data_IF_219829399796
#
_entry.id   IF_219829399796
#
_cell.length_a   1.000
_cell.length_b   1.000
_cell.length_c   1.000
_cell.angle_alpha   90.00
_cell.angle_beta   90.00
_cell.angle_gamma   90.00
#
_symmetry.space_group_name_H-M   'P 1'
#
loop_
_entity.id
_entity.type
_entity.pdbx_description
1 polymer ?
#
# COMPACT_ATOMS: atom_id res chain seq x y z
N UNK A 1 -13.10 -21.24 9.30
CA UNK A 1 -13.75 -20.66 8.33
C UNK A 1 -13.85 -20.81 7.25
N UNK A 2 -15.18 -21.26 6.43
CA UNK A 2 -14.45 -21.69 5.18
C UNK A 2 -14.72 -20.14 4.17
N UNK A 3 -13.81 -19.84 3.20
CA UNK A 3 -13.65 -18.95 2.33
C UNK A 3 -15.43 -18.95 1.60
N UNK A 4 -15.74 -17.76 1.44
CA UNK A 4 -17.01 -17.25 0.52
C UNK A 4 -16.50 -17.90 -0.99
N UNK A 5 -17.84 -18.50 -1.47
CA UNK A 5 -17.44 -18.57 -3.24
C UNK A 5 -17.15 -17.45 -4.06
N UNK A 6 -16.13 -17.57 -4.66
CA UNK A 6 -16.07 -16.17 -5.77
C UNK A 6 -15.86 -16.81 -7.37
N UNK A 7 -15.84 -16.30 -8.37
CA UNK A 7 -15.34 -16.00 -9.49
C UNK A 7 -14.31 -15.60 -9.65
N UNK A 8 -12.99 -16.53 -10.20
CA UNK A 8 -12.08 -16.20 -10.54
C UNK A 8 -11.51 -15.82 -11.89
N UNK A 9 -11.24 -14.64 -12.45
CA UNK A 9 -10.74 -14.55 -13.75
C UNK A 9 -9.41 -14.12 -13.87
N UNK A 10 -8.90 -14.62 -15.27
CA UNK A 10 -7.27 -14.53 -15.54
C UNK A 10 -6.87 -13.27 -16.96
N UNK A 11 -7.00 -12.41 -16.68
CA UNK A 11 -6.78 -11.60 -18.13
C UNK A 11 -5.14 -11.47 -18.34
N UNK A 12 -4.90 -11.46 -19.31
CA UNK A 12 -3.47 -11.92 -19.71
C UNK A 12 -3.32 -10.71 -20.47
N UNK A 13 -3.58 -9.49 -20.71
CA UNK A 13 -3.21 -8.22 -20.90
C UNK A 13 -4.39 -7.30 -20.19
N UNK A 14 -3.62 -6.18 -20.29
CA UNK A 14 -4.11 -4.72 -19.68
C UNK A 14 -5.32 -4.53 -19.79
N UNK A 15 -5.26 -4.32 -21.15
CA UNK A 15 -6.84 -4.15 -22.43
C UNK A 15 -7.49 -5.15 -21.82
N UNK A 16 -7.18 -6.37 -21.61
CA UNK A 16 -8.54 -7.33 -21.37
C UNK A 16 -9.13 -7.28 -20.00
N UNK A 17 -8.38 -7.03 -19.14
CA UNK A 17 -8.24 -6.67 -17.51
C UNK A 17 -9.31 -5.30 -17.40
N UNK A 18 -8.86 -4.42 -17.87
CA UNK A 18 -10.08 -3.40 -18.23
C UNK A 18 -11.45 -3.76 -18.94
N UNK A 19 -11.20 -4.15 -20.31
CA UNK A 19 -12.38 -4.61 -20.63
C UNK A 19 -13.83 -5.48 -19.34
N UNK A 20 -12.85 -6.43 -18.83
CA UNK A 20 -13.57 -7.16 -18.12
C UNK A 20 -14.16 -6.45 -17.00
N UNK A 21 -13.18 -5.36 -16.07
CA UNK A 21 -13.83 -4.55 -15.29
C UNK A 21 -14.68 -4.11 -15.65
N UNK A 22 -15.06 -3.19 -16.78
CA UNK A 22 -16.14 -2.63 -17.32
C UNK A 22 -17.39 -3.53 -17.83
N UNK A 23 -16.90 -4.41 -18.04
CA UNK A 23 -18.21 -5.91 -18.43
C UNK A 23 -19.20 -5.65 -16.88
N UNK A 24 -18.11 -6.12 -16.06
CA UNK A 24 -18.53 -6.63 -14.83
C UNK A 24 -19.50 -5.45 -13.86
N UNK A 25 -18.63 -3.89 -14.36
CA UNK A 25 -19.31 -2.65 -13.63
C UNK A 25 -21.01 -2.65 -14.56
N UNK A 26 -20.46 -2.60 -15.92
CA UNK A 26 -22.06 -2.37 -16.56
C UNK A 26 -22.95 -3.16 -16.51
N UNK A 27 -22.72 -4.81 -15.72
CA UNK A 27 -23.73 -6.05 -15.14
C UNK A 27 -24.05 -5.44 -13.61
N UNK A 28 -23.43 -3.74 -12.98
CA UNK A 28 -23.43 -4.30 -11.46
C UNK A 28 -23.51 -5.25 -10.34
N UNK A 29 -22.19 -5.87 -11.33
CA UNK A 29 -21.47 -6.74 -10.31
C UNK A 29 -20.01 -6.23 -9.89
N UNK A 30 -19.80 -6.73 -8.68
CA UNK A 30 -18.54 -5.83 -7.40
C UNK A 30 -17.77 -6.78 -7.97
N UNK A 31 -16.47 -6.70 -8.07
CA UNK A 31 -15.27 -7.49 -7.79
C UNK A 31 -14.09 -6.75 -7.23
N UNK A 32 -13.22 -7.74 -6.97
CA UNK A 32 -11.70 -7.32 -6.43
C UNK A 32 -10.21 -7.19 -6.92
N UNK A 33 -9.54 -6.48 -7.56
CA UNK A 33 -8.31 -6.93 -8.48
C UNK A 33 -7.27 -8.10 -6.80
N UNK A 34 -6.67 -8.95 -7.72
CA UNK A 34 -5.69 -9.69 -6.59
C UNK A 34 -4.65 -9.62 -7.10
N UNK A 35 -3.57 -9.64 -6.49
CA UNK A 35 -1.69 -9.42 -7.14
C UNK A 35 -1.48 -10.85 -6.43
N UNK A 36 -0.38 -11.04 -5.45
CA UNK A 36 -0.08 -11.87 -4.75
C UNK A 36 -1.12 -12.45 -3.59
N UNK A 37 -2.76 -11.86 -3.34
CA UNK A 37 -3.47 -13.02 -2.52
C UNK A 37 -2.89 -12.83 -0.77
N UNK A 38 -2.00 -12.32 -0.53
CA UNK A 38 -1.64 -12.59 0.98
C UNK A 38 -2.19 -11.71 1.96
N UNK A 39 -3.15 -10.87 1.60
CA UNK A 39 -4.02 -9.72 2.34
C UNK A 39 -5.65 -9.75 1.77
N UNK A 40 -5.89 -10.14 0.41
CA UNK A 40 -7.00 -10.30 -0.02
C UNK A 40 -7.99 -11.79 0.71
N UNK A 41 -6.81 -12.40 0.06
CA UNK A 41 -7.44 -14.04 0.85
C UNK A 41 -7.63 -14.06 2.26
N UNK A 42 -6.61 -14.14 3.49
CA UNK A 42 -7.17 -13.83 4.56
C UNK A 42 -8.29 -13.08 5.00
N UNK A 43 -8.47 -11.70 4.52
CA UNK A 43 -9.42 -10.99 4.82
C UNK A 43 -10.78 -11.62 4.29
N UNK A 44 -11.08 -12.43 3.06
CA UNK A 44 -12.26 -13.24 2.54
C UNK A 44 -12.60 -14.51 3.39
N UNK A 45 -11.68 -14.81 3.89
CA UNK A 45 -11.62 -15.64 5.13
C UNK A 45 -12.24 -15.40 6.61
N UNK A 46 -12.23 -14.17 6.37
CA UNK A 46 -12.77 -13.23 7.72
C UNK A 46 -14.50 -13.01 7.66
N UNK A 47 -14.47 -12.87 6.19
CA UNK A 47 -16.10 -12.27 5.57
C UNK A 47 -15.71 -10.61 5.80
N UNK A 48 -14.42 -10.45 5.41
CA UNK A 48 -14.25 -9.06 5.08
C UNK A 48 -14.03 -8.71 3.98
N UNK A 49 -15.69 -7.85 3.62
CA UNK A 49 -15.69 -6.73 1.83
C UNK A 49 -15.61 -8.06 1.20
N UNK A 50 -16.17 -9.06 0.91
CA UNK A 50 -15.75 -9.70 0.26
C UNK A 50 -16.77 -9.48 -1.33
N UNK A 51 -16.43 -10.02 -2.52
CA UNK A 51 -16.81 -9.88 -3.83
C UNK A 51 -17.58 -11.13 -4.74
N UNK A 52 -17.98 -11.04 -5.10
CA UNK A 52 -18.79 -12.10 -6.08
C UNK A 52 -17.27 -12.36 -7.13
N UNK A 53 -16.51 -11.44 -7.76
CA UNK A 53 -15.92 -11.64 -8.63
C UNK A 53 -14.08 -11.34 -7.80
N UNK A 54 -13.44 -11.97 -8.85
CA UNK A 54 -12.31 -11.62 -8.22
C UNK A 54 -11.30 -11.58 -9.49
N UNK A 55 -10.41 -10.83 -9.92
CA UNK A 55 -10.13 -10.31 -10.96
C UNK A 55 -8.17 -10.56 -10.90
N UNK A 56 -7.43 -11.73 -11.23
CA UNK A 56 -6.29 -11.64 -10.73
C UNK A 56 -5.28 -11.04 -11.78
N UNK A 57 -4.25 -10.05 -11.12
CA UNK A 57 -3.67 -9.74 -12.37
C UNK A 57 -1.97 -10.72 -12.77
N UNK A 58 -2.28 -11.83 -11.73
CA UNK A 58 -0.75 -12.57 -12.13
C UNK A 58 0.06 -12.52 -13.25
N UNK A 59 -1.26 -12.88 -14.37
CA UNK A 59 -0.72 -13.39 -15.94
C UNK A 59 -0.83 -12.40 -16.64
N UNK A 60 -0.52 -11.00 -16.01
CA UNK A 60 -1.09 -9.67 -17.50
C UNK A 60 0.49 -9.21 -17.38
N UNK A 61 0.69 -9.37 -18.84
CA UNK A 61 2.05 -9.46 -18.93
C UNK A 61 2.91 -8.00 -19.04
N UNK A 62 3.88 -7.80 -18.47
CA UNK A 62 4.64 -6.29 -18.71
C UNK A 62 4.85 -6.16 -17.03
N UNK A 63 3.69 -6.69 -16.30
CA UNK A 63 3.43 -5.96 -15.12
C UNK A 63 4.42 -6.44 -13.68
N UNK A 64 5.65 -7.25 -14.05
CA UNK A 64 6.74 -7.64 -13.32
C UNK A 64 7.51 -7.13 -13.73
N UNK A 65 7.92 -6.19 -14.37
CA UNK A 65 9.28 -5.23 -15.24
C UNK A 65 10.32 -4.57 -13.99
N UNK A 66 11.23 -4.96 -13.47
CA UNK A 66 12.23 -4.70 -12.85
C UNK A 66 13.20 -3.78 -13.50
N UNK A 67 13.58 -2.44 -13.49
CA UNK A 67 14.43 -1.36 -14.13
C UNK A 67 14.37 -0.69 -12.68
N UNK A 68 16.00 0.26 -13.27
CA UNK A 68 16.48 1.32 -12.21
C UNK A 68 15.00 2.49 -12.12
N UNK A 69 14.38 2.77 -13.16
CA UNK A 69 13.17 3.69 -12.83
C UNK A 69 12.37 3.32 -12.75
N UNK A 70 11.70 1.67 -12.87
CA UNK A 70 10.64 1.38 -13.68
C UNK A 70 10.27 -0.02 -12.46
N UNK A 71 9.16 -0.01 -11.66
CA UNK A 71 8.85 -1.03 -11.06
C UNK A 71 7.48 -1.66 -11.34
N UNK A 72 6.89 -2.45 -12.23
CA UNK A 72 5.44 -3.44 -12.28
C UNK A 72 5.06 -4.01 -10.92
N UNK A 73 3.85 -3.69 -11.19
CA UNK A 73 2.73 -3.72 -9.66
C UNK A 73 3.32 -5.01 -8.96
N UNK A 74 3.27 -6.15 -10.24
CA UNK A 74 3.29 -7.76 -10.07
C UNK A 74 4.63 -8.11 -9.65
N UNK A 75 5.95 -7.21 -9.08
CA UNK A 75 7.09 -7.40 -8.77
C UNK A 75 6.74 -8.69 -7.47
N UNK A 76 7.40 -9.35 -7.19
CA UNK A 76 7.28 -9.92 -6.29
C UNK A 76 8.16 -9.12 -4.92
N UNK A 77 8.30 -9.13 -3.33
CA UNK A 77 8.74 -8.74 -2.46
C UNK A 77 10.19 -9.82 -2.37
N UNK A 78 10.18 -10.75 -2.54
CA UNK A 78 11.01 -11.20 -2.71
C UNK A 78 11.78 -11.14 -3.71
N UNK A 79 11.41 -11.07 -5.10
CA UNK A 79 12.82 -10.74 -6.30
C UNK A 79 13.11 -9.43 -5.95
N UNK A 80 12.22 -8.08 -5.43
CA UNK A 80 13.08 -7.45 -5.32
C UNK A 80 14.45 -7.11 -4.08
N UNK A 81 14.13 -8.36 -3.40
CA UNK A 81 15.33 -8.40 -2.15
C UNK A 81 16.54 -8.80 -2.62
N UNK A 82 16.46 -9.45 -4.16
CA UNK A 82 17.30 -10.10 -4.92
C UNK A 82 17.96 -9.88 -6.16
N UNK A 83 16.89 -8.43 -6.60
CA UNK A 83 17.43 -8.11 -8.25
C UNK A 83 18.30 -6.78 -7.93
N UNK A 84 19.06 -7.05 -8.93
CA UNK A 84 20.03 -5.82 -9.27
C UNK A 84 19.01 -4.80 -9.63
N UNK A 85 19.42 -3.52 -9.14
CA UNK A 85 18.71 -1.69 -10.10
C UNK A 85 18.06 -1.62 -8.97
N UNK A 86 17.00 -2.23 -8.16
CA UNK A 86 16.49 -1.93 -7.20
C UNK A 86 16.64 -0.87 -6.12
N UNK A 87 16.45 0.19 -5.91
CA UNK A 87 16.89 1.71 -4.93
C UNK A 87 17.33 0.61 -3.87
N UNK A 88 18.55 0.86 -3.02
CA UNK A 88 18.35 -0.14 -1.66
C UNK A 88 17.42 0.22 -0.60
N UNK A 89 16.51 1.56 -0.21
CA UNK A 89 16.28 1.58 0.80
C UNK A 89 14.88 1.05 0.27
N UNK A 90 14.50 1.04 -1.09
CA UNK A 90 13.14 -0.28 -0.98
C UNK A 90 13.81 -1.43 -0.42
N UNK A 91 14.67 -2.01 -1.08
CA UNK A 91 15.18 -3.14 -0.53
C UNK A 91 15.69 -3.36 0.50
N UNK A 92 15.64 -2.88 1.09
CA UNK A 92 15.49 -2.40 2.70
C UNK A 92 13.92 -2.64 3.62
N UNK A 93 13.01 -1.83 3.13
CA UNK A 93 12.23 -2.04 3.12
C UNK A 93 11.44 -3.21 2.65
N UNK A 94 11.34 -3.83 1.77
CA UNK A 94 10.84 -4.92 1.19
C UNK A 94 11.13 -6.43 2.06
N UNK A 95 12.72 -5.88 2.44
CA UNK A 95 13.13 -7.27 3.61
C UNK A 95 12.59 -7.55 5.10
N UNK A 96 11.72 -6.18 5.31
CA UNK A 96 11.41 -6.38 6.47
C UNK A 96 9.74 -6.38 6.30
N UNK A 97 9.33 -6.67 5.49
CA UNK A 97 7.64 -7.06 5.20
C UNK A 97 7.23 -8.40 5.64
N UNK A 98 6.34 -8.73 6.47
CA UNK A 98 5.99 -9.99 7.04
C UNK A 98 6.91 -10.96 6.88
N UNK A 99 7.36 -12.23 6.67
CA UNK A 99 7.89 -13.07 6.55
C UNK A 99 8.97 -13.75 5.62
N UNK A 100 9.54 -13.78 5.08
CA UNK A 100 10.18 -14.79 3.46
C UNK A 100 9.48 -15.31 2.95
N UNK A 101 8.34 -16.16 3.53
CA UNK A 101 7.25 -16.85 2.88
C UNK A 101 6.34 -16.09 2.12
N UNK A 102 6.08 -14.72 3.12
CA UNK A 102 4.67 -14.12 2.59
C UNK A 102 5.72 -13.52 1.26
N UNK A 103 6.31 -12.78 1.32
CA UNK A 103 7.44 -12.10 0.57
C UNK A 103 7.80 -12.98 -0.64
N UNK A 104 7.20 -14.05 -0.86
CA UNK A 104 7.60 -15.04 -2.29
C UNK A 104 6.02 -15.22 -3.02
N UNK A 105 4.95 -14.56 -2.41
CA UNK A 105 3.86 -14.04 -3.51
C UNK A 105 3.36 -12.50 -3.27
N UNK A 106 3.78 -11.93 -2.03
CA UNK A 106 3.38 -10.32 -1.88
C UNK A 106 4.49 -9.79 -2.66
N UNK A 107 3.47 -8.29 -3.28
CA UNK A 107 4.24 -7.77 -4.29
C UNK A 107 4.00 -6.38 -4.04
N UNK A 108 4.57 -5.69 -5.01
CA UNK A 108 4.63 -4.13 -4.94
C UNK A 108 3.15 -3.92 -5.01
N UNK A 109 2.62 -3.93 -5.74
CA UNK A 109 1.26 -3.45 -5.95
C UNK A 109 0.08 -3.90 -4.80
N UNK A 110 0.40 -4.84 -4.44
CA UNK A 110 -0.22 -5.15 -3.40
C UNK A 110 -0.06 -4.29 -1.91
N UNK A 111 1.44 -4.36 -1.83
CA UNK A 111 2.39 -4.00 -0.26
C UNK A 111 1.37 -2.27 -0.53
N UNK A 112 1.50 -1.53 -1.95
CA UNK A 112 0.93 -0.04 -2.06
C UNK A 112 -0.90 0.22 -2.60
N UNK A 113 -1.33 -0.79 -1.84
CA UNK A 113 -2.82 -1.08 -2.20
C UNK A 113 -3.07 -1.50 -0.87
N UNK A 114 -1.87 -1.91 0.05
CA UNK A 114 -2.52 -2.64 1.35
C UNK A 114 -4.09 -1.57 1.64
N UNK A 115 -5.13 -2.65 2.80
CA UNK A 115 -5.94 -2.16 3.06
C UNK A 115 -5.66 -1.64 4.78
N UNK A 116 -5.95 -0.53 5.32
CA UNK A 116 -5.68 0.31 6.67
C UNK A 116 -6.02 -0.96 7.31
N UNK A 117 -6.00 -1.11 8.36
CA UNK A 117 -5.73 -1.62 9.87
C UNK A 117 -6.40 -1.04 10.54
N UNK A 118 -6.75 -1.73 11.41
CA UNK A 118 -7.89 -1.55 12.45
C UNK A 118 -7.87 -2.98 13.36
N UNK A 119 -7.59 -2.90 14.63
CA UNK A 119 -7.73 -3.92 15.81
C UNK A 119 -9.72 -4.39 15.94
N UNK A 120 -10.71 -3.29 15.52
CA UNK A 120 -12.08 -3.62 15.52
C UNK A 120 -12.49 -4.17 14.50
N UNK A 121 -12.30 -3.96 13.37
CA UNK A 121 -12.32 -4.38 12.12
C UNK A 121 -11.88 -5.61 11.27
N UNK A 122 -10.57 -5.78 11.46
CA UNK A 122 -9.72 -6.98 10.99
C UNK A 122 -10.12 -8.16 11.94
N UNK A 123 -10.87 -8.56 11.96
CA UNK A 123 -11.85 -10.11 12.88
C UNK A 123 -12.84 -10.86 11.92
N UNK A 124 -12.91 -11.94 12.45
CA UNK A 124 -13.96 -12.40 11.97
C UNK A 124 -15.26 -11.99 12.62
N UNK A 125 -16.44 -12.39 11.15
CA UNK A 125 -17.39 -12.21 10.86
C UNK A 125 -18.48 -12.07 12.64
N UNK A 126 -18.21 -13.27 12.86
CA UNK A 126 -19.06 -13.12 14.58
C UNK A 126 -19.00 -12.24 15.13
N UNK A 127 -17.34 -11.57 15.21
CA UNK A 127 -16.92 -11.58 16.76
C UNK A 127 -17.40 -9.99 16.11
N UNK A 128 -16.84 -9.48 14.81
CA UNK A 128 -17.53 -7.80 14.56
C UNK A 128 -19.30 -7.72 14.28
N UNK A 129 -19.91 -8.66 14.29
CA UNK A 129 -20.93 -8.90 15.02
C UNK A 129 -21.79 -8.62 16.29
N UNK A 130 -20.88 -9.48 17.35
CA UNK A 130 -21.23 -9.35 18.26
C UNK A 130 -20.78 -7.88 19.17
N UNK A 131 -20.40 -7.14 18.64
CA UNK A 131 -19.47 -5.65 18.90
C UNK A 131 -20.75 -4.60 18.26
N UNK A 132 -21.67 -4.99 17.80
CA UNK A 132 -22.51 -4.37 16.62
C UNK A 132 -21.45 -3.63 15.33
N UNK A 133 -20.65 -3.91 15.07
CA UNK A 133 -19.55 -3.41 13.94
C UNK A 133 -19.05 -2.07 14.05
N UNK A 134 -18.43 -1.56 13.21
CA UNK A 134 -17.82 -0.11 13.43
C UNK A 134 -18.23 0.55 11.93
N UNK A 135 -18.54 1.56 11.72
CA UNK A 135 -18.76 2.37 10.85
C UNK A 135 -17.75 2.05 9.16
N UNK A 136 -16.58 1.19 9.47
CA UNK A 136 -16.14 0.94 8.22
C UNK A 136 -16.44 -0.51 7.57
N UNK A 137 -17.50 -1.19 8.14
CA UNK A 137 -18.19 -2.37 8.25
C UNK A 137 -18.21 -2.51 6.56
N UNK A 138 -18.31 -3.59 6.24
CA UNK A 138 -18.85 -3.77 4.70
C UNK A 138 -20.69 -4.50 4.93
N UNK A 139 -21.03 -4.73 5.80
CA UNK A 139 -22.02 -4.54 5.90
C UNK A 139 -23.12 -3.21 6.01
N UNK A 140 -22.25 -2.08 6.27
CA UNK A 140 -22.77 -0.85 6.18
C UNK A 140 -23.73 -0.76 7.62
N UNK A 141 -24.14 -1.26 8.74
CA UNK A 141 -24.98 -1.14 9.83
C UNK A 141 -24.32 -0.61 10.87
N UNK A 142 -23.12 -0.33 10.58
CA UNK A 142 -21.63 0.11 12.10
C UNK A 142 -22.12 1.47 12.13
N UNK A 143 -22.76 1.98 13.04
CA UNK A 143 -23.17 3.66 13.10
C UNK A 143 -21.49 4.42 13.57
N UNK A 144 -20.48 3.64 14.32
CA UNK A 144 -20.01 4.51 14.83
C UNK A 144 -18.35 4.00 14.71
N UNK A 145 -17.28 4.74 15.09
CA UNK A 145 -16.05 4.17 15.10
C UNK A 145 -15.57 3.68 16.56
N UNK A 146 -15.04 2.49 16.31
CA UNK A 146 -14.62 1.75 17.81
C UNK A 146 -13.72 2.51 18.52
N UNK A 147 -12.91 2.87 18.08
CA UNK A 147 -11.46 3.58 18.02
C UNK A 147 -11.56 4.72 18.82
N UNK A 148 -12.27 5.55 18.13
CA UNK A 148 -12.84 7.04 18.44
C UNK A 148 -14.07 7.02 18.47
N UNK A 149 -15.18 6.81 19.55
CA UNK A 149 -16.42 7.05 19.77
C UNK A 149 -17.19 8.44 19.83
N UNK A 150 -18.34 8.75 18.91
CA UNK A 150 -19.21 9.97 18.94
C UNK A 150 -18.28 10.94 17.89
N UNK A 151 -17.17 10.42 17.08
CA UNK A 151 -16.45 11.35 15.86
C UNK A 151 -16.97 10.93 14.24
N UNK A 152 -17.24 11.66 13.90
CA UNK A 152 -16.99 11.81 12.33
C UNK A 152 -17.29 10.34 11.39
N UNK A 153 -17.37 11.50 10.57
CA UNK A 153 -17.70 10.23 9.33
C UNK A 153 -15.88 9.91 8.98
N UNK A 154 -14.78 9.61 9.08
CA UNK A 154 -13.89 9.38 9.10
C UNK A 154 -13.32 8.09 9.75
N UNK A 155 -12.58 7.40 8.91
CA UNK A 155 -12.27 5.92 9.59
C UNK A 155 -10.63 6.49 10.04
N UNK A 156 -10.43 5.97 11.12
CA UNK A 156 -8.78 6.08 11.51
C UNK A 156 -7.93 4.51 11.59
N UNK A 157 -8.48 3.83 10.78
CA UNK A 157 -7.64 2.48 10.86
C UNK A 157 -6.45 3.47 9.94
N UNK A 158 -5.03 2.84 10.43
CA UNK A 158 -3.86 2.84 10.18
C UNK A 158 -3.70 2.22 8.54
N UNK A 159 -2.55 2.83 7.73
CA UNK A 159 -2.11 1.89 6.65
C UNK A 159 -1.02 1.61 7.67
N UNK A 160 -0.48 0.52 6.92
CA UNK A 160 0.62 -0.26 7.34
C UNK A 160 1.55 -1.01 6.38
N UNK A 161 1.49 -0.05 5.21
CA UNK A 161 2.46 -0.77 3.82
C UNK A 161 4.16 -0.49 4.61
N UNK A 162 5.34 -1.00 4.35
CA UNK A 162 6.32 -0.54 4.50
C UNK A 162 6.92 0.08 3.04
N UNK A 163 6.65 -0.71 2.02
CA UNK A 163 7.51 0.59 1.22
C UNK A 163 7.05 2.04 0.89
N UNK A 164 5.45 2.29 1.24
CA UNK A 164 5.47 3.54 0.19
C UNK A 164 5.98 4.92 1.64
N UNK A 165 6.52 4.73 2.29
CA UNK A 165 7.28 5.71 2.51
C UNK A 165 8.52 5.86 1.77
N UNK A 166 9.07 4.63 1.52
CA UNK A 166 10.30 4.70 0.75
C UNK A 166 10.48 4.93 -0.72
N UNK A 167 9.36 4.85 -0.83
CA UNK A 167 8.87 5.61 -2.54
C UNK A 167 8.61 6.97 -2.43
N UNK A 168 7.77 7.07 -1.14
CA UNK A 168 7.99 8.72 -1.09
C UNK A 168 9.13 9.59 -0.75
N UNK A 169 10.22 8.79 -0.12
CA UNK A 169 11.01 9.91 0.14
C UNK A 169 12.23 10.15 -1.19
N UNK A 170 12.11 8.88 -2.49
CA UNK A 170 11.99 9.03 -3.76
C UNK A 170 12.14 9.83 -4.34
N UNK A 171 10.33 10.47 -4.52
CA UNK A 171 9.84 10.80 -5.70
C UNK A 171 9.07 10.40 -6.33
N UNK A 172 8.82 9.58 -5.93
CA UNK A 172 8.09 8.17 -7.32
C UNK A 172 6.84 8.75 -7.23
N UNK A 173 6.83 8.35 -8.85
CA UNK A 173 5.30 8.25 -9.35
C UNK A 173 4.44 7.27 -9.12
N UNK A 174 3.17 6.94 -9.48
CA UNK A 174 2.36 5.59 -9.55
C UNK A 174 1.37 5.93 -11.08
N UNK A 175 1.47 5.20 -11.21
CA UNK A 175 0.97 5.11 -12.68
C UNK A 175 -0.60 3.92 -12.76
N UNK A 176 -1.78 4.59 -13.13
CA UNK A 176 -3.21 3.72 -12.78
C UNK A 176 -3.49 3.90 -14.33
N UNK A 177 -4.33 1.97 -14.06
CA UNK A 177 -5.01 2.45 -15.21
C UNK A 177 -6.00 1.55 -15.31
N UNK A 178 -7.27 1.93 -15.65
CA UNK A 178 -8.56 1.49 -15.72
C UNK A 178 -9.63 1.19 -16.80
N UNK A 179 -11.01 1.03 -17.17
CA UNK A 179 -11.39 1.19 -17.95
C UNK A 179 -11.67 2.80 -18.33
N UNK A 180 -11.69 3.64 -17.91
CA UNK A 180 -11.74 4.95 -18.56
C UNK A 180 -10.71 5.35 -18.98
N UNK A 181 -9.02 4.90 -18.99
CA UNK A 181 -8.08 5.06 -19.31
C UNK A 181 -6.75 5.30 -18.39
N UNK A 182 -5.34 5.86 -18.76
CA UNK A 182 -4.61 5.96 -17.91
C UNK A 182 -4.35 6.97 -16.93
N UNK A 183 -3.59 7.14 -16.04
CA UNK A 183 -3.12 8.27 -15.31
C UNK A 183 -1.96 8.14 -14.55
N UNK A 184 -1.01 9.05 -14.29
CA UNK A 184 0.15 9.37 -13.34
C UNK A 184 -0.02 10.50 -12.91
N UNK A 185 0.27 9.73 -11.19
CA UNK A 185 0.02 10.85 -10.08
C UNK A 185 1.12 10.79 -9.18
N UNK A 186 1.51 11.87 -8.53
CA UNK A 186 2.84 11.62 -7.55
C UNK A 186 2.62 10.54 -6.33
N UNK A 187 3.40 9.78 -5.70
CA UNK A 187 2.66 9.10 -4.72
C UNK A 187 2.36 8.72 -3.62
N UNK A 188 2.37 10.46 -3.32
CA UNK A 188 2.31 10.92 -2.15
C UNK A 188 0.08 11.62 -2.29
N UNK A 189 -0.18 12.28 -3.59
CA UNK A 189 -1.27 12.28 -4.05
C UNK A 189 -2.00 11.32 -3.74
N UNK A 190 -1.57 9.86 -4.12
CA UNK A 190 -2.48 8.52 -4.10
C UNK A 190 -3.48 8.08 -2.98
N UNK A 191 -2.61 8.33 -1.56
CA UNK A 191 -3.03 7.56 -0.07
C UNK A 191 -4.14 9.13 0.29
N UNK A 192 -5.37 8.60 0.89
CA UNK A 192 -6.38 9.65 1.33
C UNK A 192 -6.65 9.27 2.87
N UNK A 193 -6.31 10.99 3.60
CA UNK A 193 -6.43 10.67 5.34
C UNK A 193 -8.16 9.96 5.33
N UNK A 194 -8.07 8.95 4.92
CA UNK A 194 -9.69 7.93 5.54
C UNK A 194 -9.38 6.82 5.42
N UNK A 195 -9.24 5.83 6.81
CA UNK A 195 -9.17 4.49 6.71
C UNK A 195 -10.27 3.53 5.64
N UNK A 196 -11.26 4.29 5.42
CA UNK A 196 -12.20 3.05 4.42
C UNK A 196 -12.25 3.61 3.22
N UNK A 197 -11.55 5.10 2.64
CA UNK A 197 -11.19 5.53 1.29
C UNK A 197 -9.88 5.78 1.04
N UNK A 198 -8.90 4.45 1.46
CA UNK A 198 -7.52 4.87 1.69
C UNK A 198 -6.88 5.80 0.53
N UNK A 199 -6.90 5.35 -0.79
CA UNK A 199 -6.37 5.80 -1.98
C UNK A 199 -7.81 6.32 -2.84
N UNK A 200 -7.32 6.85 -4.24
CA UNK A 200 -7.65 7.28 -4.84
C UNK A 200 -8.04 6.46 -5.86
N UNK A 201 -7.79 5.43 -5.97
CA UNK A 201 -8.39 4.41 -7.02
C UNK A 201 -9.84 4.36 -7.18
N UNK A 202 -10.63 4.88 -8.69
CA UNK A 202 -11.67 5.09 -9.17
C UNK A 202 -11.68 3.55 -8.99
N UNK A 203 -13.58 3.00 -9.20
CA UNK A 203 -13.72 1.69 -9.82
C UNK A 203 -13.03 1.36 -10.71
N UNK A 204 -12.74 -0.06 -10.86
CA UNK A 204 -12.18 -0.61 -11.73
C UNK A 204 -10.92 -0.30 -12.30
N UNK A 205 -10.45 0.64 -11.37
CA UNK A 205 -8.73 0.68 -11.47
C UNK A 205 -7.90 0.15 -10.86
N UNK A 206 -7.10 0.01 -11.18
CA UNK A 206 -5.05 -0.64 -10.62
C UNK A 206 -4.23 -0.17 -11.21
N UNK A 207 -3.18 -0.59 -9.54
CA UNK A 207 -2.07 0.28 -10.06
C UNK A 207 -0.99 -0.48 -10.72
N UNK A 208 -0.10 -0.12 -12.43
CA UNK A 208 0.05 -0.83 -12.85
C UNK A 208 1.54 -1.10 -12.68
N UNK A 209 1.99 -0.03 -12.32
CA UNK A 209 3.60 0.38 -12.08
C UNK A 209 4.24 1.80 -11.20
N UNK A 210 4.89 1.77 -10.67
CA UNK A 210 5.78 2.73 -10.11
C UNK A 210 6.77 3.48 -10.70
N UNK A 211 7.37 4.31 -11.57
CA UNK A 211 8.53 4.95 -11.83
C UNK A 211 9.03 6.20 -10.79
N UNK A 212 10.36 5.97 -10.83
CA UNK A 212 11.30 6.51 -9.68
C UNK A 212 11.82 8.17 -10.79
N UNK A 213 12.29 9.21 -10.40
CA UNK A 213 12.84 10.08 -10.96
C UNK A 213 14.27 9.65 -11.75
N UNK A 214 14.75 10.07 -11.94
CA UNK A 214 16.09 10.27 -12.60
C UNK A 214 17.28 10.46 -11.33
N UNK A 215 16.98 11.66 -10.60
CA UNK A 215 17.91 11.78 -9.27
C UNK A 215 17.52 10.63 -8.40
N UNK A 216 16.81 10.14 -8.30
CA UNK A 216 16.73 9.05 -6.94
C UNK A 216 17.49 8.07 -7.09
N UNK A 217 18.93 7.71 -8.11
CA UNK A 217 19.77 7.16 -7.89
C UNK A 217 21.10 7.55 -7.15
N UNK A 218 20.82 9.52 -6.66
CA UNK A 218 22.18 10.16 -6.36
C UNK A 218 21.45 10.06 -4.56
N UNK A 219 20.49 9.49 -4.41
CA UNK A 219 19.76 9.73 -3.14
C UNK A 219 20.30 8.84 -2.29
N UNK A 220 20.90 8.60 -1.15
CA UNK A 220 21.21 7.48 0.19
C UNK A 220 20.08 7.49 0.92
N UNK A 221 19.42 6.33 1.32
CA UNK A 221 18.39 6.14 2.43
C UNK A 221 18.51 5.28 2.67
N UNK A 222 17.54 5.00 4.30
CA UNK A 222 17.08 4.29 5.16
C UNK A 222 15.94 3.85 5.44
N UNK A 223 15.54 2.95 6.20
CA UNK A 223 14.13 2.58 6.15
C UNK A 223 14.27 1.37 7.63
N UNK A 224 13.70 2.10 8.37
CA UNK A 224 13.37 1.86 9.91
C UNK A 224 11.82 1.35 10.25
N UNK A 225 11.49 -0.13 10.71
CA UNK A 225 10.63 -0.17 11.33
C UNK A 225 10.41 -0.95 12.89
N UNK A 226 9.76 -0.37 13.76
CA UNK A 226 9.37 -1.14 14.68
C UNK A 226 8.46 -1.60 14.62
N UNK A 227 8.33 -2.82 15.36
CA UNK A 227 7.49 -3.86 15.32
C UNK A 227 7.92 -4.68 16.66
N UNK A 228 6.66 -5.39 16.78
CA UNK A 228 7.01 -6.70 18.40
C UNK A 228 8.16 -7.61 18.00
N UNK A 229 7.97 -8.20 16.89
CA UNK A 229 8.50 -9.11 16.62
C UNK A 229 9.62 -8.87 15.45
N UNK A 230 10.25 -10.14 15.14
CA UNK A 230 11.53 -9.24 14.40
C UNK A 230 10.62 -10.47 12.76
N UNK A 231 9.76 -11.01 12.94
CA UNK A 231 8.78 -11.19 11.68
C UNK A 231 7.35 -11.16 11.82
N UNK A 232 6.88 -11.19 10.46
CA UNK A 232 5.33 -11.17 10.81
C UNK A 232 4.36 -10.06 10.68
N UNK A 233 5.18 -9.37 11.85
CA UNK A 233 3.86 -7.96 12.11
C UNK A 233 4.02 -6.93 10.81
N UNK A 234 2.61 -6.24 11.18
CA UNK A 234 2.89 -5.15 10.79
C UNK A 234 3.63 -4.08 11.21
N UNK A 235 4.27 -2.71 11.08
CA UNK A 235 4.87 -1.95 11.44
C UNK A 235 4.01 -1.32 12.73
N UNK A 236 4.29 -1.29 13.79
CA UNK A 236 3.49 -0.39 14.86
C UNK A 236 3.84 1.32 14.66
N UNK A 237 4.97 1.94 13.89
CA UNK A 237 5.76 2.65 13.07
C UNK A 237 6.56 2.70 12.00
N UNK A 238 7.29 3.13 11.19
CA UNK A 238 7.88 2.67 10.11
C UNK A 238 8.25 4.60 9.65
N UNK A 239 9.61 4.62 9.51
CA UNK A 239 10.36 6.08 9.10
C UNK A 239 11.44 5.33 7.67
N UNK A 240 10.97 5.64 6.82
CA UNK A 240 12.01 6.03 5.60
C UNK A 240 12.54 7.79 5.37
N UNK A 241 13.88 7.42 5.13
CA UNK A 241 14.97 8.82 5.05
C UNK A 241 15.31 8.49 3.69
N UNK A 242 15.72 9.56 2.99
CA UNK A 242 16.71 9.95 1.92
C UNK A 242 17.74 10.95 2.18
N UNK A 243 18.65 11.60 1.40
CA UNK A 243 19.10 12.91 1.30
C UNK A 243 20.23 12.50 0.27
N UNK A 244 20.50 13.19 -0.24
CA UNK A 244 21.82 13.48 -1.10
C UNK A 244 23.10 13.37 -0.32
N UNK A 245 24.18 12.50 -0.27
CA UNK A 245 25.62 12.93 0.13
C UNK A 245 26.28 14.44 0.01
N UNK A 246 26.48 14.91 1.33
CA UNK A 246 27.35 16.30 1.24
C UNK A 246 26.20 17.51 1.32
N UNK A 247 24.92 17.37 0.70
CA UNK A 247 23.98 18.39 1.09
C UNK A 247 22.75 17.57 1.76
N UNK A 248 23.11 18.38 3.05
CA UNK A 248 22.09 18.23 4.33
C UNK A 248 20.65 18.82 3.88
N UNK A 249 20.18 19.84 3.28
CA UNK A 249 19.19 20.47 2.88
C UNK A 249 18.35 19.48 1.79
N UNK A 250 18.94 18.61 1.52
CA UNK A 250 17.93 17.13 0.91
C UNK A 250 17.46 16.34 1.65
N UNK A 251 17.55 16.11 3.08
CA UNK A 251 17.07 15.56 3.83
C UNK A 251 15.00 14.97 3.27
N UNK A 252 14.95 14.13 3.00
CA UNK A 252 13.51 13.77 2.99
C UNK A 252 12.97 12.95 3.89
N UNK A 253 11.72 13.31 4.95
CA UNK A 253 11.49 12.19 6.16
C UNK A 253 10.54 11.21 5.54
N UNK A 254 9.56 10.30 5.65
CA UNK A 254 8.17 9.77 5.61
C UNK A 254 7.90 8.74 6.47
N UNK A 255 6.78 8.44 7.16
CA UNK A 255 6.58 7.64 8.21
C UNK A 255 5.26 6.59 7.55
N UNK A 256 5.14 5.58 7.65
CA UNK A 256 3.86 4.71 8.02
C UNK A 256 3.42 4.16 9.19
N UNK A 257 2.62 3.53 9.15
CA UNK A 257 1.51 2.89 10.24
C UNK A 257 1.10 4.41 11.48
N UNK A 258 1.34 5.35 11.36
CA UNK A 258 0.54 6.16 12.58
C UNK A 258 -0.57 7.00 12.34
N UNK A 259 -0.97 6.83 10.77
CA UNK A 259 -2.38 7.15 10.40
C UNK A 259 -2.65 6.43 9.35
N UNK A 260 -3.70 7.22 8.82
CA UNK A 260 -4.52 6.36 7.35
C UNK A 260 -3.80 6.36 6.06
N UNK A 261 -2.95 7.41 6.26
CA UNK A 261 -1.65 7.36 5.15
C UNK A 261 -0.16 7.05 5.24
N UNK A 262 0.67 7.21 4.85
CA UNK A 262 1.89 7.06 4.64
C UNK A 262 2.30 9.35 4.27
N UNK A 263 2.85 9.12 5.29
CA UNK A 263 3.45 10.81 5.10
C UNK A 263 4.87 11.33 5.07
N UNK A 264 4.90 12.20 4.15
CA UNK A 264 5.91 13.19 3.87
C UNK A 264 5.81 14.41 5.15
N UNK A 265 7.44 14.68 5.93
CA UNK A 265 7.66 15.77 7.06
C UNK A 265 7.85 17.30 6.66
N UNK A 266 7.77 17.32 5.68
CA UNK A 266 8.58 18.30 5.26
C UNK A 266 8.82 19.74 6.12
N UNK A 267 7.70 19.94 6.54
CA UNK A 267 7.92 21.41 8.12
C UNK A 267 8.63 20.77 9.07
N UNK A 268 8.22 19.84 9.65
CA UNK A 268 9.16 19.08 10.61
C UNK A 268 10.55 19.07 9.78
N UNK A 269 11.28 18.40 9.11
CA UNK A 269 12.55 18.80 8.73
C UNK A 269 12.88 20.34 8.26
N UNK A 270 12.24 21.23 7.87
CA UNK A 270 12.72 22.44 7.56
C UNK A 270 13.25 23.10 8.92
N UNK A 271 11.85 23.08 10.06
CA UNK A 271 11.94 23.09 11.38
C UNK A 271 13.04 23.00 12.04
N UNK A 272 13.61 21.81 12.24
CA UNK A 272 15.04 20.58 12.22
C UNK A 272 16.43 21.66 11.81
N UNK A 273 16.40 21.75 10.86
CA UNK A 273 17.26 22.68 10.14
C UNK A 273 17.20 24.38 10.48
N UNK A 274 16.21 25.03 10.61
CA UNK A 274 15.79 26.28 11.47
C UNK A 274 16.91 26.63 12.62
N UNK A 275 16.79 25.26 13.54
CA UNK A 275 17.10 25.07 14.81
C UNK A 275 18.56 24.65 14.51
N UNK A 276 19.40 24.88 13.22
CA UNK A 276 20.92 24.81 13.64
C UNK A 276 21.53 23.52 13.27
N UNK A 277 20.84 22.37 13.03
CA UNK A 277 21.01 21.11 12.95
C UNK A 277 21.90 21.30 11.81
N UNK A 278 23.09 20.65 11.62
CA UNK A 278 24.05 20.60 10.22
C UNK A 278 24.11 18.97 9.78
N UNK A 279 23.71 18.02 10.48
CA UNK A 279 23.84 16.77 9.55
C UNK A 279 24.58 15.74 10.97
N UNK A 280 25.24 16.73 11.69
CA UNK A 280 25.80 15.87 12.72
C UNK A 280 25.09 15.52 14.02
N UNK A 281 24.98 13.84 14.11
CA UNK A 281 24.01 12.97 15.32
C UNK A 281 24.17 13.87 16.68
N UNK A 282 22.99 14.10 16.88
CA UNK A 282 22.99 15.27 18.37
C UNK A 282 22.24 13.51 19.11
N UNK A 283 23.61 13.04 19.87
CA UNK A 283 23.34 12.17 20.62
C UNK A 283 21.92 12.28 22.13
#
# INVERSE_FOLDING_TARGET
>A
MLMPPFTLHHPTTVEAACELAAELMAAGESFDWVAGGTDLLPNYKWHINTKPHVISLARIEGTSTISANELGCMIRLADMTEANGVHPVIVQAASKVASSLIRTNATLGGNLCLDTRCFWYNQGEDWRRSIDWCHKADCGTGADCRVIPNQNTLCVATYQGDIAPTLMVLGASVHLIGPNGARTLPIDAFYQLDGMKKNVLEEGEFLLKVTLPDDAAKRTGSYQKLRVRDTWDFPEAGVAASWIEGDPASLVIATTALESIPRCHPDEVAAIFADGWNGAASV
#
